data_IF_326356624378
#
_entry.id   IF_326356624378
#
_cell.length_a   1.000
_cell.length_b   1.000
_cell.length_c   1.000
_cell.angle_alpha   90.00
_cell.angle_beta   90.00
_cell.angle_gamma   90.00
#
_symmetry.space_group_name_H-M   'P 1'
#
loop_
_entity.id
_entity.type
_entity.pdbx_description
1 polymer ?
#
# COMPACT_ATOMS: atom_id res chain seq x y z
N UNK A 1 -29.67 24.19 -33.82
CA UNK A 1 -29.93 25.25 -31.99
C UNK A 1 -29.37 23.84 -31.50
N UNK A 2 -28.07 23.68 -30.78
CA UNK A 2 -27.13 23.34 -29.86
C UNK A 2 -27.72 23.52 -28.35
N UNK A 3 -28.40 22.83 -28.25
CA UNK A 3 -29.30 23.29 -26.31
C UNK A 3 -27.61 23.15 -25.35
N UNK A 4 -27.69 25.00 -25.34
CA UNK A 4 -26.93 25.50 -24.26
C UNK A 4 -26.99 24.89 -22.71
N UNK A 5 -27.12 23.66 -22.66
CA UNK A 5 -27.76 23.11 -21.20
C UNK A 5 -26.13 23.37 -20.33
N UNK A 6 -25.90 24.62 -19.88
CA UNK A 6 -25.03 24.83 -18.59
C UNK A 6 -24.70 23.40 -17.68
N UNK A 7 -23.26 23.19 -17.73
CA UNK A 7 -22.32 22.60 -17.08
C UNK A 7 -22.52 22.57 -15.44
N UNK A 8 -23.22 21.33 -15.37
CA UNK A 8 -23.12 21.33 -14.07
C UNK A 8 -22.15 20.46 -13.15
N UNK A 9 -21.94 21.01 -11.71
CA UNK A 9 -20.91 20.45 -11.03
C UNK A 9 -21.70 19.24 -10.26
N UNK A 10 -20.51 18.61 -9.93
CA UNK A 10 -20.78 17.52 -9.76
C UNK A 10 -19.97 17.03 -8.72
N UNK A 11 -20.17 17.09 -7.38
CA UNK A 11 -19.03 17.01 -6.13
C UNK A 11 -18.56 15.63 -5.76
N UNK A 12 -19.66 14.54 -6.67
CA UNK A 12 -18.64 13.14 -6.50
C UNK A 12 -17.64 13.05 -7.10
N UNK A 13 -17.65 13.36 -8.38
CA UNK A 13 -16.75 13.40 -9.37
C UNK A 13 -16.53 14.61 -10.12
N UNK A 14 -15.59 15.66 -9.97
CA UNK A 14 -16.03 16.83 -10.40
C UNK A 14 -15.25 16.72 -11.68
N UNK A 15 -13.61 16.01 -11.90
CA UNK A 15 -13.25 16.03 -13.14
C UNK A 15 -13.61 15.04 -13.90
N UNK A 16 -14.37 14.03 -13.71
CA UNK A 16 -15.16 13.19 -14.76
C UNK A 16 -14.30 11.94 -14.31
N UNK A 17 -13.35 11.69 -13.48
CA UNK A 17 -12.36 10.54 -13.28
C UNK A 17 -12.79 9.31 -13.89
N UNK A 18 -14.47 8.81 -13.67
CA UNK A 18 -15.42 7.56 -14.30
C UNK A 18 -15.24 7.45 -15.49
N UNK A 19 -15.84 8.87 -16.36
CA UNK A 19 -15.42 8.64 -17.76
C UNK A 19 -13.82 8.53 -18.40
N UNK A 20 -12.72 8.73 -17.88
CA UNK A 20 -11.91 8.97 -18.15
C UNK A 20 -10.82 7.29 -18.11
N UNK A 21 -11.85 6.00 -17.58
CA UNK A 21 -11.62 4.80 -17.28
C UNK A 21 -11.80 3.88 -18.68
N UNK A 22 -10.99 2.99 -18.82
CA UNK A 22 -11.80 1.74 -19.74
C UNK A 22 -13.01 1.35 -19.31
N UNK A 23 -13.59 0.28 -19.67
CA UNK A 23 -14.79 -0.73 -19.56
C UNK A 23 -13.65 -1.64 -18.45
N UNK A 24 -13.04 -2.11 -18.36
CA UNK A 24 -12.24 -3.22 -18.05
C UNK A 24 -11.57 -2.59 -16.58
N UNK A 25 -11.27 -1.29 -16.55
CA UNK A 25 -11.04 -0.70 -15.26
C UNK A 25 -12.14 -0.52 -14.83
N UNK A 26 -13.28 -0.10 -15.39
CA UNK A 26 -14.54 0.38 -14.28
C UNK A 26 -15.18 -1.07 -13.85
N UNK A 27 -15.19 -1.75 -14.14
CA UNK A 27 -15.51 -3.52 -14.24
C UNK A 27 -14.71 -4.24 -12.78
N UNK A 28 -13.77 -3.42 -12.98
CA UNK A 28 -12.32 -3.78 -11.77
C UNK A 28 -13.14 -3.29 -10.40
N UNK A 29 -13.02 -1.93 -10.72
CA UNK A 29 -13.34 -0.93 -9.67
C UNK A 29 -14.78 -1.60 -8.85
N UNK A 30 -15.76 -1.48 -9.89
CA UNK A 30 -16.93 -2.07 -9.70
C UNK A 30 -16.92 -3.30 -8.44
N UNK A 31 -16.14 -4.60 -9.11
CA UNK A 31 -15.99 -5.56 -8.33
C UNK A 31 -15.16 -5.68 -7.15
N UNK A 32 -13.68 -4.55 -7.16
CA UNK A 32 -13.30 -4.14 -5.71
C UNK A 32 -14.33 -3.60 -4.93
N UNK A 33 -15.24 -2.40 -5.12
CA UNK A 33 -15.59 -2.05 -4.66
C UNK A 33 -16.76 -2.57 -3.54
N UNK A 34 -17.65 -3.77 -4.78
CA UNK A 34 -18.82 -4.43 -4.11
C UNK A 34 -18.08 -5.35 -3.06
N UNK A 35 -17.63 -6.29 -3.01
CA UNK A 35 -16.03 -6.58 -2.20
C UNK A 35 -16.02 -6.03 -1.13
N UNK A 36 -15.30 -5.13 -1.28
CA UNK A 36 -14.98 -4.07 0.09
C UNK A 36 -16.13 -3.70 1.04
N UNK A 37 -17.38 -3.89 0.19
CA UNK A 37 -18.76 -2.53 0.95
C UNK A 37 -19.28 -3.76 1.59
N UNK A 38 -19.08 -4.72 0.82
CA UNK A 38 -19.95 -6.38 1.70
C UNK A 38 -19.21 -6.90 2.74
N UNK A 39 -18.16 -7.03 2.17
CA UNK A 39 -17.17 -8.40 3.22
C UNK A 39 -16.15 -7.63 3.83
N UNK A 40 -15.81 -6.72 3.34
CA UNK A 40 -14.42 -5.89 4.64
C UNK A 40 -14.78 -4.89 5.11
N UNK A 41 -16.03 -4.28 4.96
CA UNK A 41 -16.49 -3.00 5.68
C UNK A 41 -17.30 -3.67 6.73
N UNK A 42 -17.80 -4.66 7.08
CA UNK A 42 -18.85 -5.10 8.06
C UNK A 42 -17.87 -5.76 9.25
N UNK A 43 -16.35 -6.58 8.90
CA UNK A 43 -15.38 -6.90 9.27
C UNK A 43 -14.33 -5.59 10.68
N UNK A 44 -14.10 -4.74 9.99
CA UNK A 44 -13.19 -3.90 9.92
C UNK A 44 -13.06 -3.12 11.44
N UNK A 45 -14.01 -2.89 12.03
CA UNK A 45 -14.42 -2.51 13.51
C UNK A 45 -13.93 -3.28 14.59
N UNK A 46 -14.42 -4.77 14.47
CA UNK A 46 -13.58 -5.88 15.57
C UNK A 46 -12.24 -5.93 14.98
N UNK A 47 -11.91 -6.27 13.57
CA UNK A 47 -10.20 -6.53 12.87
C UNK A 47 -9.66 -5.63 13.67
N UNK A 48 -9.93 -4.20 13.91
CA UNK A 48 -8.95 -3.12 14.60
C UNK A 48 -9.17 -3.04 15.99
N UNK A 49 -10.07 -2.76 16.64
CA UNK A 49 -9.98 -3.17 18.01
C UNK A 49 -8.74 -4.27 18.39
N UNK A 50 -9.48 -5.72 17.86
CA UNK A 50 -8.93 -6.72 18.24
C UNK A 50 -7.33 -6.91 18.04
N UNK A 51 -6.98 -5.81 17.10
CA UNK A 51 -5.67 -6.14 16.54
C UNK A 51 -5.59 -7.46 15.92
N UNK A 52 -6.30 -8.07 15.17
CA UNK A 52 -6.46 -9.16 14.36
C UNK A 52 -6.52 -9.19 12.94
N UNK A 53 -6.10 -10.33 12.49
CA UNK A 53 -6.22 -9.98 10.79
C UNK A 53 -6.83 -11.51 10.16
N UNK A 54 -8.21 -11.41 9.67
CA UNK A 54 -8.25 -12.48 9.18
C UNK A 54 -7.74 -13.24 7.87
N UNK A 55 -6.74 -14.62 8.06
CA UNK A 55 -6.02 -14.96 6.92
C UNK A 55 -7.23 -15.56 5.61
N UNK A 56 -8.30 -15.42 6.04
CA UNK A 56 -9.34 -15.69 4.84
C UNK A 56 -9.61 -14.75 3.46
N UNK A 57 -9.13 -13.53 4.17
CA UNK A 57 -9.07 -12.30 3.24
C UNK A 57 -8.27 -12.38 2.28
N UNK A 58 -7.33 -13.21 2.29
CA UNK A 58 -5.89 -13.22 1.06
C UNK A 58 -6.85 -14.17 -0.07
N UNK A 59 -7.61 -15.31 0.70
CA UNK A 59 -7.87 -16.19 -0.50
C UNK A 59 -9.33 -15.36 -1.41
N UNK A 60 -10.10 -14.95 -0.56
CA UNK A 60 -11.35 -13.79 -1.11
C UNK A 60 -10.71 -13.13 -1.74
N UNK A 61 -9.73 -12.32 -1.83
CA UNK A 61 -8.98 -11.14 -2.96
C UNK A 61 -8.69 -11.95 -3.75
N UNK A 62 -7.91 -13.23 -3.67
CA UNK A 62 -7.41 -13.86 -5.07
C UNK A 62 -8.69 -14.64 -5.88
N UNK A 63 -9.51 -15.17 -5.28
CA UNK A 63 -10.64 -15.52 -6.48
C UNK A 63 -11.24 -14.53 -6.90
N UNK A 64 -11.01 -13.22 -6.35
CA UNK A 64 -11.41 -12.17 -7.31
C UNK A 64 -10.51 -11.27 -8.54
N UNK A 65 -9.26 -11.57 -8.17
CA UNK A 65 -8.18 -11.58 -8.98
C UNK A 65 -7.82 -10.16 -8.79
N UNK A 66 -8.24 -9.64 -7.39
CA UNK A 66 -7.16 -8.48 -6.36
C UNK A 66 -5.85 -8.72 -5.93
N UNK A 67 -4.72 -10.11 -5.98
CA UNK A 67 -4.20 -10.42 -5.57
C UNK A 67 -3.08 -9.87 -6.97
N UNK A 68 -1.89 -9.47 -6.91
CA UNK A 68 -1.23 -9.69 -8.23
C UNK A 68 -1.96 -8.88 -9.49
N UNK A 69 -2.45 -7.61 -9.29
CA UNK A 69 -3.28 -7.39 -10.50
C UNK A 69 -2.56 -7.66 -11.79
N UNK A 70 -1.13 -6.71 -11.66
CA UNK A 70 0.03 -7.07 -12.97
C UNK A 70 0.66 -7.65 -13.20
N UNK A 71 0.18 -9.04 -12.66
CA UNK A 71 1.37 -10.14 -12.72
C UNK A 71 0.45 -10.97 -14.13
N UNK A 72 1.43 -11.43 -15.17
CA UNK A 72 1.05 -12.22 -16.17
C UNK A 72 -0.11 -13.36 -15.51
N UNK A 73 -0.79 -13.88 -16.78
CA UNK A 73 -1.83 -14.95 -16.64
C UNK A 73 -1.73 -16.25 -16.62
N UNK A 74 -0.15 -16.40 -17.85
CA UNK A 74 0.81 -17.33 -17.39
C UNK A 74 0.71 -17.87 -15.72
N UNK A 75 1.43 -16.47 -15.00
CA UNK A 75 1.42 -17.25 -13.90
C UNK A 75 0.56 -17.01 -12.60
N UNK A 76 -0.46 -17.20 -13.16
CA UNK A 76 -1.95 -16.73 -12.40
C UNK A 76 -2.32 -15.71 -11.85
N UNK A 77 -2.04 -14.64 -12.31
CA UNK A 77 -2.10 -12.97 -11.83
C UNK A 77 -3.27 -12.88 -12.91
N UNK A 78 -4.05 -11.88 -12.92
CA UNK A 78 -5.11 -11.89 -13.58
C UNK A 78 -4.87 -10.68 -15.06
N UNK A 79 -3.41 -10.32 -15.15
CA UNK A 79 -2.63 -9.16 -16.30
C UNK A 79 -3.23 -7.82 -16.56
N UNK A 80 -3.46 -7.26 -15.37
CA UNK A 80 -4.05 -6.17 -15.30
C UNK A 80 -3.32 -4.84 -15.84
N UNK A 81 -3.58 -3.59 -15.93
CA UNK A 81 -2.91 -2.49 -15.87
C UNK A 81 -2.68 -2.22 -14.56
N UNK A 82 -1.65 -0.86 -14.43
CA UNK A 82 -1.33 -0.05 -13.27
C UNK A 82 -3.01 0.45 -13.04
N UNK A 83 -3.57 1.30 -13.47
CA UNK A 83 -4.74 1.83 -13.35
C UNK A 83 -5.69 0.95 -12.38
N UNK A 84 -5.85 0.03 -12.97
CA UNK A 84 -6.66 -1.14 -11.97
C UNK A 84 -6.18 -1.23 -10.99
N UNK A 85 -5.18 -1.46 -10.83
CA UNK A 85 -4.49 -1.62 -9.59
C UNK A 85 -4.16 -0.22 -8.60
N UNK A 86 -4.34 0.78 -9.27
CA UNK A 86 -4.79 1.52 -8.25
C UNK A 86 -5.91 1.57 -8.13
N UNK A 87 -7.17 1.51 -8.52
CA UNK A 87 -8.48 1.74 -8.40
C UNK A 87 -8.36 0.47 -7.13
N UNK A 88 -8.37 -0.75 -6.97
CA UNK A 88 -8.17 -1.76 -6.33
C UNK A 88 -7.47 -1.15 -5.18
N UNK A 89 -6.35 -0.68 -4.95
CA UNK A 89 -6.09 0.14 -3.92
C UNK A 89 -6.84 0.99 -3.04
N UNK A 90 -7.84 1.56 -3.75
CA UNK A 90 -8.62 2.69 -3.44
C UNK A 90 -9.66 2.07 -2.97
N UNK A 91 -10.33 1.56 -3.67
CA UNK A 91 -11.55 0.64 -2.83
C UNK A 91 -11.23 -0.25 -1.60
N UNK A 92 -9.89 -0.60 -1.54
CA UNK A 92 -9.49 -1.71 -0.56
C UNK A 92 -8.95 -0.66 0.44
N UNK A 93 -8.49 0.37 0.21
CA UNK A 93 -8.20 1.67 1.49
C UNK A 93 -9.29 2.46 1.83
N UNK A 94 -10.27 2.63 1.15
CA UNK A 94 -11.63 2.98 1.59
C UNK A 94 -12.26 2.50 2.68
N UNK A 95 -11.89 1.35 2.60
CA UNK A 95 -12.41 0.57 4.52
C UNK A 95 -10.78 1.05 5.25
N UNK A 96 -10.17 0.63 4.99
CA UNK A 96 -8.87 -0.20 6.17
C UNK A 96 -7.52 -0.03 5.22
N UNK A 97 -6.77 1.33 5.52
CA UNK A 97 -5.68 0.81 5.53
C UNK A 97 -4.68 -0.21 5.71
N UNK A 98 -4.70 -0.83 6.21
CA UNK A 98 -4.28 -2.07 7.06
C UNK A 98 -4.70 -3.30 5.98
N UNK A 99 -5.93 -3.39 5.49
CA UNK A 99 -6.27 -4.33 5.00
C UNK A 99 -5.49 -3.80 2.90
N UNK A 100 -5.27 -3.11 2.66
CA UNK A 100 -4.72 -2.34 1.40
C UNK A 100 -3.27 -2.72 1.79
N UNK A 101 -2.34 -2.89 2.84
CA UNK A 101 -1.42 -2.91 3.13
C UNK A 101 -0.91 -4.68 3.04
N UNK A 102 -2.03 -5.34 2.94
CA UNK A 102 -1.99 -6.70 3.60
C UNK A 102 -2.00 -7.36 2.03
N UNK A 103 -2.63 -6.51 0.69
CA UNK A 103 -2.88 -6.67 0.13
C UNK A 103 -1.65 -6.13 -0.93
N UNK A 104 -1.44 -5.12 -0.76
CA UNK A 104 -0.01 -4.28 -1.46
C UNK A 104 1.48 -4.81 -1.54
N UNK A 105 1.53 -5.61 -0.28
CA UNK A 105 2.72 -6.40 0.28
C UNK A 105 2.32 -7.64 -0.62
N UNK A 106 1.33 -8.53 -0.66
CA UNK A 106 1.30 -9.57 -1.22
C UNK A 106 1.32 -9.27 -2.81
N UNK A 107 0.83 -8.18 -3.13
CA UNK A 107 0.84 -8.08 -4.75
C UNK A 107 2.48 -7.23 -5.34
N UNK A 108 2.99 -6.20 -5.07
CA UNK A 108 3.90 -5.23 -4.96
C UNK A 108 5.18 -5.90 -4.37
N UNK A 109 5.34 -6.49 -3.38
CA UNK A 109 6.71 -6.46 -2.59
C UNK A 109 7.09 -7.95 -2.11
N UNK A 110 6.01 -8.59 -2.60
CA UNK A 110 6.32 -10.39 -2.97
C UNK A 110 5.88 -11.20 -4.51
N UNK A 111 5.06 -10.80 -4.67
CA UNK A 111 4.51 -11.03 -6.19
C UNK A 111 5.55 -10.47 -7.26
N UNK A 112 5.47 -9.23 -6.96
CA UNK A 112 6.54 -8.46 -8.10
C UNK A 112 7.82 -8.92 -7.89
N UNK A 113 8.40 -8.94 -6.97
CA UNK A 113 10.07 -9.02 -7.13
C UNK A 113 10.39 -10.68 -7.78
N UNK A 114 9.23 -11.66 -7.18
CA UNK A 114 9.29 -12.67 -7.46
C UNK A 114 9.38 -12.96 -9.05
N UNK A 115 8.32 -12.01 -9.74
CA UNK A 115 8.32 -12.16 -11.15
C UNK A 115 9.44 -11.70 -12.19
N UNK A 116 10.20 -10.13 -11.56
CA UNK A 116 10.79 -9.40 -12.14
C UNK A 116 12.27 -10.13 -12.03
N UNK A 117 12.44 -10.89 -10.67
CA UNK A 117 13.99 -11.52 -10.57
C UNK A 117 14.16 -12.59 -10.11
N UNK A 118 13.07 -13.49 -10.29
CA UNK A 118 13.02 -14.93 -9.96
C UNK A 118 13.44 -16.25 -11.35
N UNK A 119 14.00 -16.60 -10.91
CA UNK A 119 13.91 -17.73 -11.95
C UNK A 119 12.75 -18.56 -12.27
N UNK A 120 12.48 -19.17 -13.69
CA UNK A 120 11.19 -20.00 -14.31
C UNK A 120 10.91 -20.67 -12.97
N UNK A 121 11.88 -21.42 -12.75
CA UNK A 121 11.29 -22.70 -10.94
C UNK A 121 10.59 -21.83 -10.35
N UNK A 122 10.84 -20.95 -9.71
CA UNK A 122 10.90 -20.15 -8.47
C UNK A 122 9.64 -19.41 -8.86
N UNK A 123 9.34 -18.61 -10.11
CA UNK A 123 8.27 -18.01 -10.78
C UNK A 123 7.12 -19.00 -10.80
N UNK A 124 6.95 -20.31 -11.16
CA UNK A 124 5.85 -21.41 -11.16
C UNK A 124 5.65 -22.08 -9.93
N UNK A 125 6.51 -22.06 -9.11
CA UNK A 125 6.18 -22.57 -7.90
C UNK A 125 5.79 -21.26 -6.82
N UNK A 126 5.88 -20.42 -6.73
CA UNK A 126 5.39 -19.37 -5.76
C UNK A 126 3.85 -18.61 -6.43
N UNK A 127 4.13 -18.06 -7.78
CA UNK A 127 3.09 -16.94 -8.28
C UNK A 127 2.16 -17.50 -8.01
N UNK A 128 1.64 -18.72 -8.55
CA UNK A 128 0.12 -19.27 -8.59
C UNK A 128 -0.54 -19.45 -6.97
N UNK A 129 0.02 -19.97 -6.20
CA UNK A 129 -0.54 -19.55 -4.86
C UNK A 129 -0.24 -18.57 -4.21
N UNK A 130 0.39 -17.31 -4.46
CA UNK A 130 0.48 -16.46 -4.29
C UNK A 130 -0.45 -15.96 -4.60
N UNK A 131 -1.17 -15.92 -5.73
CA UNK A 131 -2.20 -15.00 -6.43
C UNK A 131 -3.80 -15.75 -6.42
N UNK A 132 -3.82 -16.59 -5.90
CA UNK A 132 -4.90 -16.79 -5.70
C UNK A 132 -5.05 -16.62 -3.68
N UNK A 133 -4.08 -16.68 -3.27
CA UNK A 133 -4.51 -16.23 -1.62
C UNK A 133 -4.19 -17.34 -0.87
N UNK A 134 -3.43 -18.55 -1.69
CA UNK A 134 -3.25 -20.08 -0.98
C UNK A 134 -2.06 -19.78 -0.19
N UNK A 135 -0.69 -19.25 -0.72
CA UNK A 135 -0.16 -18.67 0.23
C UNK A 135 0.20 -17.09 0.17
N UNK A 136 0.32 -16.77 1.72
CA UNK A 136 0.49 -15.75 2.30
C UNK A 136 1.76 -15.40 2.22
N UNK A 137 2.63 -14.18 1.59
CA UNK A 137 3.86 -13.48 1.37
C UNK A 137 3.96 -12.21 2.60
N UNK A 138 5.33 -11.96 2.78
CA UNK A 138 6.14 -10.69 3.07
C UNK A 138 7.49 -10.63 2.90
N UNK A 139 7.99 -9.47 2.83
CA UNK A 139 8.98 -8.61 2.19
C UNK A 139 9.59 -7.85 3.64
N UNK A 140 10.36 -8.74 3.47
CA UNK A 140 12.10 -8.59 4.74
C UNK A 140 12.74 -7.34 4.50
N UNK A 141 12.65 -6.03 4.07
CA UNK A 141 13.76 -4.99 4.02
C UNK A 141 14.41 -4.09 5.19
N UNK A 142 13.64 -3.54 6.11
CA UNK A 142 13.65 -3.30 7.05
C UNK A 142 14.07 -3.73 8.22
N UNK A 143 15.05 -3.24 8.76
CA UNK A 143 15.85 -3.81 9.86
C UNK A 143 16.13 -2.79 11.06
N UNK A 144 15.98 -3.30 12.68
CA UNK A 144 15.77 -2.57 13.70
C UNK A 144 16.47 -1.18 14.16
N UNK A 145 17.58 -1.43 13.07
CA UNK A 145 18.82 0.03 13.33
C UNK A 145 18.34 0.58 11.60
N UNK A 146 17.90 0.32 10.93
CA UNK A 146 18.17 0.59 9.72
C UNK A 146 16.55 0.98 8.35
N UNK A 147 15.86 1.42 9.09
CA UNK A 147 14.28 2.15 8.53
C UNK A 147 14.75 3.12 6.87
N UNK A 148 14.75 4.42 7.29
CA UNK A 148 15.05 4.88 6.03
C UNK A 148 16.55 5.11 5.13
N UNK A 149 17.48 4.22 5.78
CA UNK A 149 18.73 3.87 5.37
C UNK A 149 18.90 2.33 5.06
N UNK A 150 18.17 1.39 3.87
CA UNK A 150 18.40 0.14 3.64
C UNK A 150 19.63 -0.07 3.33
N UNK A 151 20.02 0.33 2.80
CA UNK A 151 21.45 0.39 2.11
C UNK A 151 22.51 -0.35 3.28
N UNK A 152 22.49 0.09 4.47
CA UNK A 152 23.45 0.02 5.74
C UNK A 152 22.85 -1.14 6.21
N UNK A 153 21.60 -1.82 6.10
CA UNK A 153 21.93 -3.01 6.43
C UNK A 153 22.64 -4.42 7.26
N UNK A 154 22.37 -4.93 8.16
CA UNK A 154 23.34 -6.05 8.36
C UNK A 154 23.21 -7.36 8.25
N UNK A 155 21.85 -7.51 7.99
CA UNK A 155 21.42 -8.70 7.69
C UNK A 155 22.40 -9.55 6.53
N UNK A 156 23.15 -10.58 6.83
CA UNK A 156 24.22 -11.27 5.91
C UNK A 156 23.20 -12.70 5.55
N UNK A 157 23.83 -12.91 4.18
CA UNK A 157 23.45 -14.31 3.21
C UNK A 157 25.03 -14.66 2.96
N UNK A 158 25.22 -15.77 3.62
CA UNK A 158 26.91 -16.39 3.50
C UNK A 158 26.81 -17.52 2.64
N UNK A 159 27.29 -17.58 1.29
CA UNK A 159 27.69 -18.87 0.58
C UNK A 159 27.92 -19.82 1.28
N UNK A 160 26.88 -20.81 0.97
CA UNK A 160 27.11 -22.20 1.63
C UNK A 160 26.53 -23.34 0.65
N UNK A 161 27.69 -24.50 0.92
CA UNK A 161 27.44 -26.06 -0.39
C UNK A 161 25.53 -25.88 -0.90
N UNK A 162 25.45 -25.84 -1.89
CA UNK A 162 24.31 -25.49 -2.14
C UNK A 162 23.17 -24.59 -2.06
N UNK A 163 23.79 -23.41 -1.19
CA UNK A 163 22.62 -21.95 -1.40
C UNK A 163 23.34 -20.83 -0.82
N UNK A 164 22.79 -20.34 -0.04
CA UNK A 164 22.99 -19.53 1.17
C UNK A 164 22.50 -19.65 2.28
N UNK A 165 23.27 -19.10 3.60
CA UNK A 165 22.67 -19.31 4.91
C UNK A 165 22.27 -17.98 5.84
N UNK A 166 21.59 -17.62 5.76
CA UNK A 166 20.60 -16.26 6.39
C UNK A 166 20.79 -16.17 7.63
N UNK A 167 22.08 -14.54 8.21
CA UNK A 167 21.39 -14.21 9.46
C UNK A 167 20.91 -13.14 9.53
N UNK A 168 20.18 -12.85 10.64
CA UNK A 168 19.73 -10.99 11.05
C UNK A 168 18.28 -11.09 11.21
N UNK A 169 18.06 -9.56 11.95
CA UNK A 169 16.49 -9.36 11.97
C UNK A 169 16.04 -8.39 10.85
N UNK A 170 14.72 -8.60 10.40
CA UNK A 170 14.02 -7.75 10.05
C UNK A 170 12.78 -7.27 10.74
N UNK A 171 12.22 -5.97 10.32
CA UNK A 171 11.29 -5.30 11.51
C UNK A 171 10.16 -4.73 10.74
N UNK A 172 9.05 -4.64 11.43
CA UNK A 172 7.87 -3.54 10.40
C UNK A 172 7.44 -4.48 9.22
N UNK A 173 7.11 -6.14 9.55
CA UNK A 173 7.45 -6.80 8.17
C UNK A 173 5.74 -7.19 8.21
N UNK A 174 4.53 -6.17 7.75
CA UNK A 174 3.53 -7.11 7.38
C UNK A 174 3.54 -8.34 6.74
N UNK A 175 2.10 -8.91 7.59
CA UNK A 175 2.32 -10.35 7.17
C UNK A 175 2.65 -11.23 7.63
N UNK A 176 4.54 -10.90 8.22
CA UNK A 176 5.06 -11.84 8.43
C UNK A 176 4.68 -12.96 9.65
N UNK A 177 4.02 -12.64 10.61
CA UNK A 177 3.11 -14.10 11.59
C UNK A 177 2.87 -15.17 10.91
N UNK A 178 1.92 -14.60 9.65
CA UNK A 178 1.24 -15.77 9.08
C UNK A 178 1.82 -16.01 7.38
N UNK A 179 2.90 -15.39 7.81
CA UNK A 179 3.46 -15.56 5.90
C UNK A 179 3.97 -16.85 5.96
N UNK A 180 3.49 -18.12 4.51
CA UNK A 180 3.80 -18.85 3.75
C UNK A 180 5.19 -18.77 3.38
N UNK A 181 5.83 -17.28 2.25
CA UNK A 181 6.71 -16.99 1.65
C UNK A 181 7.17 -15.43 2.30
N UNK A 182 8.67 -15.68 2.53
CA UNK A 182 9.33 -14.48 2.98
C UNK A 182 10.72 -14.21 1.61
N UNK A 183 9.82 -12.86 0.79
CA UNK A 183 11.21 -12.04 0.35
C UNK A 183 12.31 -11.71 1.21
N UNK A 184 13.20 -12.11 1.32
CA UNK A 184 14.27 -11.54 2.35
C UNK A 184 15.30 -10.34 1.30
N UNK A 185 15.96 -9.65 2.09
CA UNK A 185 16.70 -8.69 1.00
C UNK A 185 18.09 -8.70 2.28
N UNK A 186 19.41 -9.51 2.16
CA UNK A 186 20.33 -9.42 2.61
C UNK A 186 21.46 -9.18 1.72
N UNK A 187 23.04 -9.07 2.43
CA UNK A 187 23.81 -8.88 2.22
C UNK A 187 24.54 -10.14 1.63
N UNK A 188 25.06 -10.39 0.49
CA UNK A 188 26.28 -11.37 0.53
C UNK A 188 27.67 -11.13 1.15
N UNK A 189 28.72 -11.92 0.85
CA UNK A 189 30.00 -12.01 1.24
C UNK A 189 30.81 -11.13 0.54
N UNK A 190 30.47 -10.19 -0.36
CA UNK A 190 30.74 -9.07 -1.52
C UNK A 190 29.72 -8.13 -0.84
N UNK A 191 29.43 -8.36 0.34
CA UNK A 191 28.08 -6.80 0.70
C UNK A 191 27.77 -6.49 -0.59
N UNK A 192 27.47 -7.29 -1.10
CA UNK A 192 26.37 -6.59 -2.12
C UNK A 192 24.69 -6.91 -1.77
N UNK A 193 23.49 -6.33 -1.93
CA UNK A 193 22.68 -6.70 -1.24
C UNK A 193 21.85 -7.59 -2.44
N UNK A 194 21.10 -8.40 -2.15
CA UNK A 194 20.67 -9.59 -3.01
C UNK A 194 19.75 -9.68 -2.49
N UNK A 195 18.05 -10.51 -2.85
CA UNK A 195 16.84 -11.06 -2.21
C UNK A 195 17.10 -12.42 -2.69
N UNK A 196 16.28 -13.22 -1.87
CA UNK A 196 16.05 -14.60 -1.18
C UNK A 196 14.26 -14.94 -0.80
N UNK A 197 14.21 -15.78 -1.60
CA UNK A 197 12.79 -16.58 -0.97
C UNK A 197 12.67 -17.50 -0.17
N UNK A 198 12.39 -17.59 1.02
CA UNK A 198 12.38 -18.43 2.21
C UNK A 198 10.81 -19.22 2.45
N UNK A 199 11.17 -20.28 2.01
CA UNK A 199 10.09 -20.73 2.84
C UNK A 199 9.33 -20.89 4.26
N UNK A 200 8.10 -20.66 4.98
CA UNK A 200 7.83 -20.99 6.07
C UNK A 200 8.29 -22.61 6.72
N UNK A 201 8.74 -22.80 8.03
CA UNK A 201 8.85 -23.85 8.75
C UNK A 201 10.59 -24.08 8.49
N UNK A 202 11.14 -23.21 7.48
CA UNK A 202 12.74 -23.06 7.42
C UNK A 202 13.06 -23.27 8.72
N UNK A 203 14.44 -24.18 9.39
CA UNK A 203 15.20 -24.57 10.28
C UNK A 203 15.72 -22.46 10.78
N UNK A 204 15.64 -22.43 11.87
CA UNK A 204 15.79 -20.93 12.43
C UNK A 204 15.55 -19.79 11.70
N UNK A 205 14.21 -19.96 11.38
CA UNK A 205 13.27 -18.94 10.54
C UNK A 205 12.49 -19.02 11.86
N UNK A 206 11.90 -17.55 12.09
CA UNK A 206 11.06 -16.95 13.21
C UNK A 206 10.08 -15.66 12.68
N UNK A 207 9.12 -15.26 13.19
CA UNK A 207 8.20 -14.10 12.86
C UNK A 207 7.18 -14.00 14.13
N UNK A 208 7.88 -13.61 15.20
CA UNK A 208 7.05 -13.03 16.32
C UNK A 208 6.34 -11.34 15.81
N UNK A 209 4.46 -11.69 16.58
CA UNK A 209 4.06 -10.64 16.23
C UNK A 209 4.55 -9.37 17.06
N UNK A 210 4.64 -7.95 16.60
CA UNK A 210 4.83 -6.95 16.89
C UNK A 210 3.54 -6.51 17.48
N UNK A 211 3.55 -6.47 19.07
CA UNK A 211 2.38 -5.68 19.58
C UNK A 211 2.05 -4.83 19.82
N UNK A 212 1.09 -3.42 20.03
CA UNK A 212 0.88 -2.18 20.60
C UNK A 212 0.96 -1.10 19.67
N UNK A 213 1.05 -1.58 18.66
CA UNK A 213 0.67 -0.52 17.46
C UNK A 213 -1.14 0.39 17.14
N UNK A 214 -0.13 1.67 17.20
CA UNK A 214 -1.67 2.63 17.21
C UNK A 214 -2.37 2.79 15.71
N UNK A 215 -1.20 2.17 14.65
CA UNK A 215 -2.27 2.43 13.41
C UNK A 215 -2.14 0.88 12.77
N UNK A 216 -2.89 0.76 11.60
CA UNK A 216 -3.10 -0.43 11.00
C UNK A 216 -3.07 -1.81 11.65
N UNK A 217 -4.18 -1.57 13.05
CA UNK A 217 -4.64 -2.74 13.24
C UNK A 217 -4.93 -3.90 13.11
N UNK A 218 -5.55 -3.78 12.28
CA UNK A 218 -6.41 -4.69 11.30
C UNK A 218 -5.36 -5.74 10.36
N UNK A 219 -4.09 -5.19 10.43
CA UNK A 219 -3.10 -5.67 9.64
C UNK A 219 -1.75 -6.28 10.11
N UNK A 220 -1.91 -7.90 10.41
CA UNK A 220 -0.76 -8.47 11.35
C UNK A 220 0.79 -7.65 10.98
N UNK A 221 1.78 -7.51 11.91
CA UNK A 221 2.84 -6.96 11.35
C UNK A 221 4.06 -7.54 12.69
N UNK A 222 4.97 -8.16 12.37
CA UNK A 222 6.04 -8.98 12.80
C UNK A 222 7.43 -8.36 12.92
N UNK A 223 8.22 -9.38 13.33
CA UNK A 223 9.41 -9.42 13.29
C UNK A 223 9.84 -10.60 12.18
N UNK A 224 10.76 -10.71 11.46
CA UNK A 224 11.54 -12.02 10.46
C UNK A 224 12.99 -12.40 11.37
N UNK A 225 13.09 -13.18 12.03
CA UNK A 225 14.30 -13.61 13.03
C UNK A 225 14.79 -14.63 12.30
N UNK A 226 16.03 -14.90 11.81
CA UNK A 226 16.92 -15.46 10.67
C UNK A 226 18.07 -15.88 11.72
N UNK A 227 18.11 -17.24 12.29
CA UNK A 227 19.61 -17.76 12.76
C UNK A 227 20.04 -18.82 11.81
N UNK A 228 21.10 -18.67 11.03
CA UNK A 228 21.53 -19.54 9.99
C UNK A 228 20.65 -20.21 8.94
N UNK A 229 19.41 -19.47 9.02
CA UNK A 229 18.27 -19.81 7.57
C UNK A 229 18.92 -20.40 6.17
N UNK A 230 18.83 -21.74 6.32
CA UNK A 230 19.43 -22.44 5.04
C UNK A 230 18.43 -21.82 3.81
N UNK A 231 18.97 -21.39 2.67
CA UNK A 231 18.30 -20.98 1.98
C UNK A 231 18.84 -21.39 0.21
N UNK A 232 18.29 -22.71 -0.66
CA UNK A 232 18.58 -22.89 -1.79
C UNK A 232 19.42 -22.00 -2.56
N UNK A 233 20.30 -22.41 -3.51
CA UNK A 233 20.82 -21.38 -4.80
C UNK A 233 19.27 -21.50 -5.87
N UNK A 234 18.52 -22.09 -6.00
CA UNK A 234 17.52 -21.76 -6.71
C UNK A 234 16.43 -20.40 -6.74
N UNK A 235 16.35 -20.24 -4.99
CA UNK A 235 15.70 -19.00 -4.32
C UNK A 235 16.34 -17.74 -4.67
N UNK A 236 17.32 -17.85 -4.94
CA UNK A 236 18.34 -16.47 -4.57
C UNK A 236 17.87 -15.85 -5.95
N UNK A 237 17.79 -14.84 -6.12
CA UNK A 237 17.65 -14.04 -7.20
C UNK A 237 18.67 -13.60 -7.62
N UNK A 238 19.40 -14.02 -9.16
CA UNK A 238 20.37 -14.72 -9.54
C UNK A 238 20.98 -13.24 -10.15
N UNK A 239 20.09 -12.07 -10.60
CA UNK A 239 20.96 -10.95 -11.49
C UNK A 239 20.62 -9.71 -10.51
N UNK A 240 19.94 -9.24 -9.14
CA UNK A 240 19.63 -8.10 -8.55
C UNK A 240 20.76 -8.22 -7.47
N UNK A 241 21.53 -7.06 -7.65
CA UNK A 241 22.29 -6.24 -7.20
C UNK A 241 22.28 -4.67 -6.37
N UNK A 242 22.79 -4.48 -5.54
CA UNK A 242 22.47 -3.40 -4.54
C UNK A 242 20.86 -2.99 -4.40
N UNK A 243 20.77 -1.72 -4.20
CA UNK A 243 19.56 -1.10 -3.76
C UNK A 243 18.53 -1.43 -5.16
N UNK A 244 18.75 -1.19 -5.81
CA UNK A 244 17.64 -1.35 -7.31
C UNK A 244 17.10 -2.40 -7.33
N UNK A 245 16.91 -3.45 -6.59
CA UNK A 245 15.73 -4.70 -6.52
C UNK A 245 15.04 -4.77 -5.47
N UNK A 246 15.46 -3.98 -4.12
CA UNK A 246 14.12 -3.52 -2.92
C UNK A 246 13.18 -2.17 -3.62
N UNK A 247 13.96 -1.47 -4.50
CA UNK A 247 13.45 0.06 -4.70
C UNK A 247 12.66 0.02 -6.03
N UNK A 248 12.60 -1.37 -6.83
CA UNK A 248 12.04 -1.68 -7.83
C UNK A 248 10.79 -1.95 -7.41
N UNK A 249 10.83 -2.70 -6.42
CA UNK A 249 9.40 -3.09 -5.72
C UNK A 249 8.40 -2.37 -4.96
N UNK A 250 9.22 -1.06 -4.32
CA UNK A 250 8.61 -0.24 -3.44
C UNK A 250 8.11 0.41 -4.23
N UNK A 251 8.71 0.78 -5.84
CA UNK A 251 8.02 2.05 -6.72
C UNK A 251 6.83 1.33 -7.08
N UNK A 252 6.53 -0.02 -7.37
CA UNK A 252 5.20 -0.22 -7.62
C UNK A 252 4.44 -0.42 -6.17
N UNK A 253 4.66 -0.46 -5.21
CA UNK A 253 3.99 -0.41 -4.22
C UNK A 253 3.60 0.89 -3.25
N UNK A 254 4.58 1.85 -3.70
CA UNK A 254 4.20 3.39 -3.47
C UNK A 254 3.07 3.74 -4.66
N UNK A 255 3.37 3.42 -5.31
CA UNK A 255 2.22 3.92 -6.47
C UNK A 255 0.77 3.83 -5.84
N UNK A 256 0.50 2.29 -5.53
CA UNK A 256 -0.89 1.53 -5.21
C UNK A 256 -1.19 2.37 -3.95
N UNK A 257 0.15 2.65 -2.74
CA UNK A 257 -0.57 3.37 -1.84
C UNK A 257 -0.69 5.04 -1.90
N UNK A 258 -0.21 5.53 -2.94
CA UNK A 258 -0.75 6.88 -4.04
C UNK A 258 -2.45 6.98 -4.07
N UNK A 259 -2.35 5.61 -4.34
CA UNK A 259 -3.82 5.89 -5.14
C UNK A 259 -4.94 5.10 -3.37
N UNK A 260 -4.69 4.24 -2.57
CA UNK A 260 -5.05 3.87 -1.08
C UNK A 260 -5.34 4.87 -0.68
N UNK A 261 -4.36 5.76 0.21
CA UNK A 261 -4.94 6.57 0.51
C UNK A 261 -5.84 7.82 0.20
N UNK A 262 -5.74 8.22 -0.86
CA UNK A 262 -6.90 8.96 -1.28
C UNK A 262 -8.16 8.48 -1.18
N UNK A 263 -8.36 6.93 -1.36
CA UNK A 263 -9.52 6.19 -0.92
C UNK A 263 -9.96 6.46 0.47
N UNK A 264 -9.32 6.25 1.87
CA UNK A 264 -9.34 6.74 2.88
C UNK A 264 -10.09 8.45 3.34
N UNK A 265 -9.13 9.16 2.20
CA UNK A 265 -9.53 10.04 2.66
C UNK A 265 -10.90 10.62 1.91
N UNK A 266 -11.54 9.93 0.95
CA UNK A 266 -13.24 9.92 0.50
C UNK A 266 -13.49 9.50 1.29
N UNK A 267 -13.58 8.51 1.96
CA UNK A 267 -14.44 7.78 3.06
C UNK A 267 -14.41 9.00 4.94
N UNK A 268 -13.44 9.58 4.52
CA UNK A 268 -13.42 10.34 6.08
C UNK A 268 -13.97 11.97 5.44
N UNK A 269 -13.71 12.23 3.61
CA UNK A 269 -14.99 13.39 3.44
C UNK A 269 -16.44 12.89 3.36
N UNK A 270 -16.75 11.91 2.98
CA UNK A 270 -18.18 11.27 2.64
C UNK A 270 -19.00 11.53 4.22
N UNK A 271 -17.63 10.81 5.03
CA UNK A 271 -18.37 10.54 6.53
C UNK A 271 -19.16 11.93 7.04
N UNK A 272 -17.55 12.66 7.25
CA UNK A 272 -17.72 14.13 7.53
C UNK A 272 -18.72 15.43 6.83
N UNK A 273 -18.65 14.81 5.97
CA UNK A 273 -20.19 15.37 4.92
C UNK A 273 -21.35 15.44 5.33
N UNK A 274 -21.72 13.88 5.44
CA UNK A 274 -23.07 13.73 6.19
C UNK A 274 -23.44 14.17 7.36
N UNK A 275 -22.71 13.42 8.04
CA UNK A 275 -22.29 14.24 9.63
C UNK A 275 -22.73 15.61 9.84
N UNK A 276 -21.87 16.25 9.35
CA UNK A 276 -22.52 17.96 9.07
C UNK A 276 -23.48 18.41 8.76
N UNK A 277 -24.18 17.92 7.79
CA UNK A 277 -25.49 17.84 7.16
C UNK A 277 -26.28 17.55 8.57
N UNK A 278 -26.44 16.48 8.96
CA UNK A 278 -27.31 15.64 9.55
C UNK A 278 -27.26 16.48 11.40
N UNK A 279 -25.98 16.85 11.97
CA UNK A 279 -25.76 17.33 13.15
C UNK A 279 -26.48 19.02 13.02
N UNK A 280 -26.78 19.27 14.53
CA UNK A 280 -27.79 20.54 14.54
C UNK A 280 -27.07 21.15 15.59
N UNK A 281 -26.56 22.32 15.53
CA UNK A 281 -26.02 23.27 16.90
C UNK A 281 -26.57 24.37 16.40
N UNK A 282 -27.17 25.29 17.71
CA UNK A 282 -27.23 26.43 17.35
C UNK A 282 -28.54 26.92 16.52
N UNK A 283 -29.42 25.75 16.62
CA UNK A 283 -30.67 25.94 15.46
C UNK A 283 -30.37 25.57 13.73
N UNK A 284 -29.39 25.06 13.72
CA UNK A 284 -28.89 24.73 12.42
C UNK A 284 -27.79 24.09 11.83
N UNK A 285 -28.15 23.06 10.71
CA UNK A 285 -26.97 22.15 10.45
C UNK A 285 -25.08 22.49 10.68
N UNK A 286 -24.61 21.81 11.14
CA UNK A 286 -23.04 21.93 11.31
C UNK A 286 -22.47 22.93 9.43
N UNK A 287 -23.10 22.36 8.86
CA UNK A 287 -22.66 22.55 7.08
C UNK A 287 -23.30 24.01 6.97
N UNK A 288 -24.00 24.75 7.90
CA UNK A 288 -24.34 25.87 7.62
C UNK A 288 -22.53 27.06 8.19
N UNK A 289 -22.13 26.70 8.44
CA UNK A 289 -20.86 27.31 9.32
C UNK A 289 -19.79 27.51 8.09
N UNK A 290 -19.40 28.76 7.98
CA UNK A 290 -18.26 28.63 6.72
C UNK A 290 -16.90 28.23 7.05
N UNK A 291 -16.69 28.24 8.49
CA UNK A 291 -15.46 27.30 8.80
C UNK A 291 -15.56 25.87 8.68
N UNK A 292 -16.72 25.37 8.36
CA UNK A 292 -17.28 23.88 7.80
C UNK A 292 -17.37 23.91 6.06
N UNK A 293 -18.36 24.60 5.89
CA UNK A 293 -17.64 24.67 4.16
C UNK A 293 -16.72 25.41 3.37
N UNK A 294 -15.52 25.50 4.28
CA UNK A 294 -14.22 25.82 3.84
C UNK A 294 -13.42 24.49 4.19
N UNK A 295 -13.30 23.99 5.19
CA UNK A 295 -12.62 22.54 5.36
C UNK A 295 -13.40 21.70 4.51
N UNK A 296 -14.43 21.65 3.47
CA UNK A 296 -15.15 20.36 2.95
C UNK A 296 -14.82 20.85 1.96
N UNK A 297 -14.30 21.81 1.26
CA UNK A 297 -13.61 22.75 -0.27
C UNK A 297 -12.56 22.37 -0.20
N UNK A 298 -11.52 22.63 0.78
CA UNK A 298 -10.32 22.29 0.64
C UNK A 298 -10.22 20.71 0.84
N UNK A 299 -11.05 19.74 1.29
CA UNK A 299 -11.18 18.33 1.04
C UNK A 299 -10.99 18.00 -0.09
N UNK A 300 -12.27 18.17 -0.96
CA UNK A 300 -12.63 17.57 -2.37
C UNK A 300 -11.68 18.55 -3.51
N UNK A 301 -10.77 19.63 -3.31
CA UNK A 301 -10.34 20.08 -3.86
C UNK A 301 -8.62 18.64 -3.87
N UNK A 302 -8.19 18.67 -3.12
CA UNK A 302 -7.23 18.11 -2.51
C UNK A 302 -7.30 16.18 -3.07
N UNK A 303 -8.47 16.04 -3.41
CA UNK A 303 -8.77 14.49 -3.18
C UNK A 303 -8.49 14.81 -4.79
N UNK A 304 -9.63 15.51 -5.52
CA UNK A 304 -9.92 15.63 -7.06
C UNK A 304 -8.63 15.76 -7.57
N UNK A 305 -7.71 16.26 -7.20
CA UNK A 305 -6.57 17.04 -7.89
C UNK A 305 -5.17 15.57 -7.42
N UNK A 306 -5.64 14.99 -6.55
CA UNK A 306 -4.60 13.86 -5.96
C UNK A 306 -5.22 12.89 -7.19
N UNK A 307 -6.57 12.68 -7.07
CA UNK A 307 -6.87 11.47 -8.26
C UNK A 307 -6.55 11.61 -9.60
N UNK A 308 -6.31 12.48 -10.15
CA UNK A 308 -6.12 13.04 -11.22
C UNK A 308 -4.31 12.98 -11.73
N UNK A 309 -3.55 13.41 -10.68
CA UNK A 309 -2.21 12.66 -10.63
C UNK A 309 -2.10 11.45 -10.48
N UNK A 310 -2.56 10.47 -9.68
CA UNK A 310 -2.30 9.09 -9.63
C UNK A 310 -2.47 8.53 -11.03
N UNK A 311 -4.23 8.70 -12.10
CA UNK A 311 -4.34 8.11 -13.07
C UNK A 311 -3.51 8.56 -14.18
N UNK A 312 -3.29 9.62 -14.45
CA UNK A 312 -1.96 10.25 -15.22
C UNK A 312 -0.75 9.51 -14.83
N UNK A 313 -0.16 9.38 -13.71
CA UNK A 313 0.65 8.38 -13.75
C UNK A 313 1.14 7.08 -14.10
N UNK A 314 -0.59 6.47 -13.70
CA UNK A 314 -0.93 5.24 -14.34
C UNK A 314 -0.66 4.86 -15.28
N UNK A 315 -1.43 6.13 -16.48
CA UNK A 315 -1.04 6.52 -17.88
C UNK A 315 0.57 5.99 -18.38
N UNK A 316 1.45 7.00 -17.63
CA UNK A 316 2.43 6.88 -17.63
C UNK A 316 3.44 5.77 -17.98
N UNK A 317 2.82 4.92 -16.70
CA UNK A 317 3.82 3.56 -16.49
C UNK A 317 3.17 2.22 -17.65
N UNK A 318 1.91 2.62 -18.22
CA UNK A 318 1.54 1.95 -19.19
C UNK A 318 2.43 2.09 -20.69
N UNK A 319 2.84 3.40 -20.86
CA UNK A 319 3.28 4.20 -22.09
C UNK A 319 4.64 3.81 -21.67
N UNK A 320 5.23 3.36 -20.63
CA UNK A 320 6.57 3.45 -20.22
C UNK A 320 7.41 4.78 -19.95
N UNK A 321 6.52 5.81 -19.67
CA UNK A 321 7.20 7.12 -19.89
C UNK A 321 7.15 7.51 -17.99
N UNK A 322 7.33 6.80 -16.90
CA UNK A 322 7.16 7.28 -15.99
C UNK A 322 8.35 7.16 -15.21
N UNK A 323 9.65 8.16 -14.98
CA UNK A 323 10.49 8.47 -14.16
C UNK A 323 10.00 8.12 -12.56
N UNK A 324 10.82 7.36 -11.72
CA UNK A 324 10.71 6.74 -10.51
C UNK A 324 10.39 7.93 -9.85
N UNK A 325 11.34 9.32 -9.69
CA UNK A 325 10.65 10.36 -8.70
C UNK A 325 8.68 10.94 -9.11
N UNK A 326 8.35 10.23 -9.97
CA UNK A 326 7.09 10.73 -10.64
C UNK A 326 6.06 10.31 -9.08
N UNK A 327 6.74 8.79 -9.21
CA UNK A 327 6.02 8.06 -7.87
C UNK A 327 6.18 8.68 -6.45
N UNK A 328 7.33 9.26 -6.10
CA UNK A 328 7.10 10.07 -4.94
C UNK A 328 6.63 11.27 -5.03
N UNK A 329 6.45 11.95 -6.33
CA UNK A 329 5.26 13.20 -5.98
C UNK A 329 3.74 12.69 -5.73
N UNK A 330 3.42 11.39 -6.37
CA UNK A 330 2.13 11.37 -5.88
C UNK A 330 1.81 10.40 -4.14
N UNK A 331 2.74 9.75 -3.99
CA UNK A 331 2.77 9.20 -2.89
C UNK A 331 2.86 10.45 -1.25
N UNK A 332 3.76 11.19 -1.61
CA UNK A 332 4.22 11.99 -0.71
C UNK A 332 3.27 12.71 -1.27
N UNK A 333 2.29 13.41 -1.78
CA UNK A 333 1.53 14.23 -1.68
C UNK A 333 0.10 13.93 -1.62
N UNK A 334 -0.15 12.55 -1.87
CA UNK A 334 -1.59 11.82 -1.99
C UNK A 334 -1.17 11.74 -0.10
N UNK A 335 -0.88 10.75 0.53
CA UNK A 335 -0.49 10.57 1.81
C UNK A 335 -0.69 11.74 2.73
N UNK A 336 0.08 12.60 2.46
CA UNK A 336 0.25 13.91 3.60
C UNK A 336 -1.02 14.49 3.44
N UNK A 337 -2.00 14.64 2.16
CA UNK A 337 -3.37 15.02 2.18
C UNK A 337 -4.35 14.39 2.67
N UNK A 338 -4.43 13.54 2.40
CA UNK A 338 -5.13 12.08 3.28
C UNK A 338 -4.95 12.23 4.34
N UNK A 339 -3.92 12.52 5.56
CA UNK A 339 -3.83 12.47 6.31
C UNK A 339 -4.40 13.77 7.38
N UNK A 340 -3.85 14.87 6.59
CA UNK A 340 -4.65 16.51 6.45
C UNK A 340 -6.21 16.48 6.66
N UNK A 341 -6.84 15.27 5.83
CA UNK A 341 -8.15 15.37 5.42
C UNK A 341 -8.63 14.45 6.32
N UNK A 342 -7.80 13.59 7.12
CA UNK A 342 -8.75 12.72 8.37
C UNK A 342 -8.74 13.57 9.47
N UNK A 343 -8.08 14.61 9.52
CA UNK A 343 -7.75 15.53 10.62
C UNK A 343 -8.95 16.82 11.00
N UNK A 344 -9.35 16.95 9.76
CA UNK A 344 -9.91 18.28 9.28
C UNK A 344 -11.37 17.20 9.55
N UNK A 345 -11.84 16.36 8.89
CA UNK A 345 -12.77 15.08 8.79
C UNK A 345 -12.97 14.95 10.45
N UNK A 346 -11.90 14.15 11.32
CA UNK A 346 -12.23 14.70 12.61
C UNK A 346 -12.53 15.46 13.48
N UNK A 347 -11.87 16.59 13.09
CA UNK A 347 -12.11 18.24 13.81
C UNK A 347 -13.74 18.18 13.71
N UNK A 348 -13.96 17.89 12.92
CA UNK A 348 -15.50 18.67 12.19
C UNK A 348 -17.17 17.89 12.98
N UNK A 349 -16.25 16.53 12.91
CA UNK A 349 -17.27 15.79 13.83
C UNK A 349 -17.46 15.80 15.75
N UNK A 350 -16.55 16.69 16.00
CA UNK A 350 -15.91 17.09 17.55
C UNK A 350 -16.04 15.65 18.36
N UNK A 351 -16.59 15.68 19.30
CA UNK A 351 -16.50 14.06 20.14
C UNK A 351 -16.76 12.82 19.58
N UNK A 352 -17.46 13.08 18.69
CA UNK A 352 -17.72 11.66 17.76
C UNK A 352 -16.82 11.41 17.25
N UNK A 353 -15.77 12.62 16.60
CA UNK A 353 -14.65 12.03 15.52
C UNK A 353 -13.38 11.41 16.26
N UNK A 354 -13.94 11.24 17.66
CA UNK A 354 -12.55 10.29 18.39
C UNK A 354 -13.06 9.08 18.82
N UNK A 355 -14.32 8.45 18.58
CA UNK A 355 -14.84 6.93 18.34
C UNK A 355 -14.42 6.38 17.34
N UNK A 356 -14.04 5.20 17.19
CA UNK A 356 -13.81 4.15 16.22
C UNK A 356 -15.11 3.99 15.60
N UNK A 357 -16.15 4.00 16.05
CA UNK A 357 -17.80 3.90 15.78
C UNK A 357 -18.15 4.78 14.31
N UNK A 358 -17.41 5.89 14.26
CA UNK A 358 -17.02 7.27 13.33
C UNK A 358 -16.41 6.77 12.05
N UNK A 359 -15.59 5.90 12.14
CA UNK A 359 -14.67 5.41 11.14
C UNK A 359 -13.55 6.62 11.01
N UNK A 360 -13.49 7.89 11.42
CA UNK A 360 -12.84 9.28 10.68
C UNK A 360 -11.59 8.59 11.88
N UNK A 361 -11.36 8.41 12.89
CA UNK A 361 -10.34 8.49 13.78
C UNK A 361 -9.46 6.80 13.88
N UNK A 362 -9.83 5.83 13.09
CA UNK A 362 -9.66 4.67 12.48
C UNK A 362 -8.55 5.28 11.48
N UNK A 363 -9.25 5.81 10.47
CA UNK A 363 -8.29 6.35 9.11
C UNK A 363 -7.30 7.43 9.61
N UNK A 364 -7.66 8.22 10.75
CA UNK A 364 -6.66 8.93 11.24
C UNK A 364 -5.16 8.06 11.61
N UNK A 365 -5.58 7.60 12.67
CA UNK A 365 -4.48 6.62 13.28
C UNK A 365 -3.80 5.45 12.18
N UNK A 366 -3.82 5.21 10.99
CA UNK A 366 -3.62 4.35 9.88
C UNK A 366 -2.92 5.32 9.03
N UNK A 367 -3.66 6.38 8.71
CA UNK A 367 -2.97 7.34 7.57
C UNK A 367 -1.57 7.81 8.02
N UNK A 368 -1.30 8.08 9.38
CA UNK A 368 0.17 8.69 10.38
C UNK A 368 0.97 7.43 9.74
N UNK A 369 0.50 6.30 10.14
CA UNK A 369 1.27 5.27 9.40
C UNK A 369 1.61 4.88 7.92
N UNK A 370 0.44 5.49 7.13
CA UNK A 370 0.80 5.65 5.83
C UNK A 370 1.78 6.55 5.21
N UNK A 371 1.62 7.60 5.83
CA UNK A 371 2.33 8.75 5.62
C UNK A 371 3.86 8.73 5.84
N UNK A 372 4.31 7.76 6.99
CA UNK A 372 5.63 7.17 7.95
C UNK A 372 6.30 5.91 6.73
N UNK A 373 5.90 4.88 6.40
CA UNK A 373 6.35 3.58 5.66
C UNK A 373 6.56 4.13 4.10
N UNK A 374 7.31 2.92 3.84
CA UNK A 374 7.89 3.06 2.61
C UNK A 374 8.57 4.46 1.73
N UNK A 375 9.11 4.34 2.82
CA UNK A 375 9.59 6.67 2.79
C UNK A 375 8.26 7.30 3.36
N UNK A 376 9.65 7.85 4.24
CA UNK A 376 8.33 8.81 4.87
C UNK A 376 8.41 9.88 3.84
N UNK A 377 7.35 10.72 4.38
CA UNK A 377 6.92 11.98 3.40
C UNK A 377 8.26 12.90 3.46
N UNK A 378 9.03 13.01 4.08
CA UNK A 378 11.03 13.59 4.06
C UNK A 378 11.65 13.42 2.89
N UNK A 379 11.22 11.85 2.99
CA UNK A 379 12.38 11.06 2.28
C UNK A 379 11.83 11.28 1.05
N UNK A 380 10.64 11.38 0.84
CA UNK A 380 9.93 11.47 -0.92
C UNK A 380 10.46 13.38 -1.13
N UNK A 381 10.11 14.25 -0.06
CA UNK A 381 10.65 15.63 -0.57
C UNK A 381 12.62 15.28 -0.92
N UNK A 382 13.58 14.68 -0.12
CA UNK A 382 14.78 14.40 -0.52
C UNK A 382 14.92 14.02 -1.81
N UNK A 383 14.33 12.81 -2.41
CA UNK A 383 14.10 12.39 -3.46
C UNK A 383 14.13 13.32 -4.55
N UNK A 384 12.98 13.80 -4.53
CA UNK A 384 12.34 15.01 -5.31
C UNK A 384 13.13 16.40 -5.13
N UNK A 385 13.90 16.58 -3.77
CA UNK A 385 15.15 17.78 -3.97
C UNK A 385 16.26 17.68 -4.88
N UNK A 386 16.68 16.48 -4.85
CA UNK A 386 17.90 15.44 -5.64
C UNK A 386 17.63 15.78 -6.93
N UNK A 387 16.39 15.53 -7.72
CA UNK A 387 16.50 15.29 -8.47
C UNK A 387 16.01 16.43 -9.02
N UNK A 388 15.57 17.37 -8.45
CA UNK A 388 14.92 18.88 -8.86
C UNK A 388 16.74 20.28 -9.13
N UNK A 389 17.68 19.59 -8.37
CA UNK A 389 18.64 20.50 -7.98
C UNK A 389 20.36 19.72 -8.34
N UNK A 390 19.87 18.20 -8.75
CA UNK A 390 21.25 17.40 -9.11
C UNK A 390 21.81 17.50 -7.43
N UNK A 391 21.82 17.77 -6.91
CA UNK A 391 22.76 17.70 -5.18
C UNK A 391 21.71 17.11 -4.15
N UNK A 392 22.07 16.10 -3.89
CA UNK A 392 21.96 15.00 -2.35
C UNK A 392 22.00 15.48 -1.35
N UNK A 393 20.67 15.38 -0.84
CA UNK A 393 20.57 16.35 0.97
C UNK A 393 22.14 15.60 2.05
N UNK A 394 22.13 14.40 1.21
CA UNK A 394 23.08 13.77 2.56
C UNK A 394 24.02 12.69 1.46
N UNK A 395 25.12 12.51 1.29
CA UNK A 395 26.05 12.13 1.16
C UNK A 395 26.53 11.13 1.87
N UNK A 396 26.54 9.43 0.90
CA UNK A 396 27.18 8.49 1.67
C UNK A 396 28.38 8.18 1.64
#
# INVERSE_FOLDING_TARGET
MTSNTKARFNWEDPFLLDAQLTDEERMVREAAAAYCQDRLAPRVIQAFRNHSTDPSIFREMGDLGLLGPTIPEQYGGPGLNYVAYGLIAREVERVDSGYRSMMSVQSSLVMVPIFEFGNEATKQKYLPKLATGEWIGCFGLTEPDHGSDPGSMVTRARKVAGGYSLTGNKMWISNSPIADVFVIWAKDDEGQIRGFVLDKGAKGLSAPVIEGKVGLCASITGEVVMDNVFCPEENAFPEVRGLKGPFTCLNSARYGIAWGALGAAEDCYQRARQYVLDRKQFGRPLAANQLVQKKLADMLTEITLGLQGCLRLGRMREEGSAAVELTSIVKRNSCGKSLDIARLARDMMGGNGISDEFGVARHLVNLEVVNTYEGTHDVHALILGRAITGIAAFSS
#
